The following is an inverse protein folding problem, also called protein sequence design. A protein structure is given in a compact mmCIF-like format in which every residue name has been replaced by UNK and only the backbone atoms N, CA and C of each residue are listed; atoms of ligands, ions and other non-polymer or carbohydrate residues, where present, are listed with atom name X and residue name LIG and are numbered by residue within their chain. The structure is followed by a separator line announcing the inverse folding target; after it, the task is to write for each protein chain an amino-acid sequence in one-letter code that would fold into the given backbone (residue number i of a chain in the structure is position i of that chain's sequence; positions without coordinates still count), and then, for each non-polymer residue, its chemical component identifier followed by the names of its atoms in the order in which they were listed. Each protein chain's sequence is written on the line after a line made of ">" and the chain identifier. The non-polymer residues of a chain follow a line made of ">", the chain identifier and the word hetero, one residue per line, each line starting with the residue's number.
data_IF_596467949697
#
_entry.id   IF_596467949697
#
_cell.length_a   1.000
_cell.length_b   1.000
_cell.length_c   1.000
_cell.angle_alpha   90.00
_cell.angle_beta   90.00
_cell.angle_gamma   90.00
#
_symmetry.space_group_name_H-M   'P 1'
#
loop_
_entity.id
_entity.type
_entity.pdbx_description
1 polymer ?
#
# COMPACT_ATOMS: atom_id res chain seq x y z
N UNK A 1 -16.26 -14.11 4.64
CA UNK A 1 -15.07 -13.21 5.18
C UNK A 1 -16.05 -12.23 5.64
N UNK A 2 -14.99 -11.58 6.81
CA UNK A 2 -15.95 -10.51 8.01
C UNK A 2 -15.38 -9.52 7.05
N UNK A 3 -15.98 -7.92 7.58
CA UNK A 3 -15.77 -6.95 6.44
C UNK A 3 -14.16 -6.10 7.60
N UNK A 4 -13.88 -6.82 8.81
CA UNK A 4 -12.66 -6.46 9.22
C UNK A 4 -12.01 -7.12 8.59
N UNK A 5 -11.80 -8.30 8.35
CA UNK A 5 -10.49 -9.18 7.52
C UNK A 5 -10.09 -8.64 6.49
N UNK A 6 -11.67 -8.30 5.49
CA UNK A 6 -11.42 -7.37 3.91
C UNK A 6 -10.64 -6.59 4.20
N UNK A 7 -10.92 -5.60 5.31
CA UNK A 7 -10.13 -4.14 5.18
C UNK A 7 -8.80 -4.89 5.55
N UNK A 8 -8.35 -5.26 6.39
CA UNK A 8 -7.05 -5.57 7.11
C UNK A 8 -5.97 -6.45 5.86
N UNK A 9 -6.81 -7.21 5.08
CA UNK A 9 -5.90 -8.15 3.58
C UNK A 9 -5.65 -6.69 2.08
N UNK A 10 -6.84 -6.05 2.40
CA UNK A 10 -6.36 -4.27 1.65
C UNK A 10 -5.48 -3.74 2.09
N UNK A 11 -5.59 -3.62 3.01
CA UNK A 11 -4.44 -2.70 3.85
C UNK A 11 -3.01 -3.35 3.71
N UNK A 12 -3.00 -4.57 3.88
CA UNK A 12 -1.70 -5.61 3.95
C UNK A 12 -1.16 -4.80 2.25
N UNK A 13 -1.92 -5.33 1.17
CA UNK A 13 -1.82 -5.28 0.34
C UNK A 13 -1.33 -4.01 -0.25
N UNK A 14 -1.89 -3.28 -0.39
CA UNK A 14 -1.92 -1.62 -0.06
C UNK A 14 0.12 -1.45 0.32
N UNK A 15 0.29 -2.05 1.44
CA UNK A 15 1.68 -2.00 2.00
C UNK A 15 2.52 -2.26 1.39
N UNK A 16 2.23 -3.91 0.74
CA UNK A 16 3.27 -4.16 0.12
C UNK A 16 3.54 -3.66 -1.46
N UNK A 17 2.61 -3.42 -2.48
CA UNK A 17 2.72 -2.39 -2.95
C UNK A 17 3.62 -1.23 -2.83
N UNK A 18 3.01 -0.32 -1.77
CA UNK A 18 4.57 0.62 -1.18
C UNK A 18 5.80 0.35 -1.24
N UNK A 19 6.21 -0.76 -0.22
CA UNK A 19 7.01 -1.38 -0.34
C UNK A 19 7.95 -1.87 -0.91
N UNK A 20 7.51 -2.58 -1.98
CA UNK A 20 7.83 -3.04 -3.30
C UNK A 20 8.52 -1.49 -4.32
N UNK A 21 7.14 -0.62 -4.16
CA UNK A 21 7.44 0.36 -4.95
C UNK A 21 8.98 1.38 -4.33
N UNK A 22 8.89 1.56 -3.15
CA UNK A 22 10.00 2.32 -2.27
C UNK A 22 11.19 1.57 -2.31
N UNK A 23 10.96 -0.13 -1.99
CA UNK A 23 12.45 -0.86 -2.26
C UNK A 23 13.29 -0.50 -3.77
N UNK A 24 12.35 -0.46 -4.78
CA UNK A 24 12.95 -0.45 -5.88
C UNK A 24 13.19 1.29 -6.11
N UNK A 25 12.75 2.34 -5.76
CA UNK A 25 13.27 3.76 -5.39
C UNK A 25 14.96 3.76 -4.81
N UNK A 26 14.61 2.89 -3.63
CA UNK A 26 16.03 3.24 -2.41
C UNK A 26 16.94 2.30 -3.29
N UNK A 27 16.86 1.11 -3.51
CA UNK A 27 17.93 0.21 -4.46
C UNK A 27 18.78 0.05 -5.47
N UNK A 28 17.92 1.04 -6.48
CA UNK A 28 17.96 0.94 -7.63
C UNK A 28 18.03 -0.59 -8.82
N UNK A 29 17.85 -1.61 -8.00
CA UNK A 29 18.55 -3.09 -8.01
C UNK A 29 18.01 -3.52 -9.10
N UNK A 30 16.73 -3.13 -9.87
CA UNK A 30 16.33 -3.92 -11.25
C UNK A 30 16.60 -3.17 -11.98
N UNK A 31 16.85 -3.27 -13.24
CA UNK A 31 16.82 -2.55 -14.37
C UNK A 31 15.47 -2.62 -15.56
N UNK A 32 14.90 -3.63 -15.09
CA UNK A 32 13.87 -4.19 -16.00
C UNK A 32 12.47 -2.94 -15.72
N UNK A 33 12.15 -2.55 -14.64
CA UNK A 33 11.27 -1.44 -14.17
C UNK A 33 11.54 -0.31 -14.03
N UNK A 34 10.82 0.43 -14.98
CA UNK A 34 11.19 2.05 -15.08
C UNK A 34 11.08 2.46 -14.08
N UNK A 35 11.54 3.87 -13.53
CA UNK A 35 12.02 4.57 -12.12
C UNK A 35 10.78 5.22 -12.32
N UNK A 36 9.99 5.43 -13.50
CA UNK A 36 8.71 6.06 -13.17
C UNK A 36 7.60 5.69 -12.85
N UNK A 37 7.70 3.54 -12.98
CA UNK A 37 6.65 2.60 -12.71
C UNK A 37 6.80 2.54 -11.07
N UNK A 38 8.18 2.78 -10.91
CA UNK A 38 8.32 2.44 -9.27
C UNK A 38 7.69 3.75 -8.39
N UNK A 39 7.79 4.89 -9.02
CA UNK A 39 6.71 6.11 -8.84
C UNK A 39 5.71 5.88 -8.39
N UNK A 40 5.07 5.39 -9.56
CA UNK A 40 3.68 5.14 -9.45
C UNK A 40 3.00 4.01 -8.45
N UNK A 41 3.64 3.03 -8.32
CA UNK A 41 3.67 1.69 -7.44
C UNK A 41 4.08 2.02 -5.87
N UNK A 42 5.09 3.44 -5.63
CA UNK A 42 5.27 4.18 -4.25
C UNK A 42 4.11 4.87 -3.91
N UNK A 43 3.84 5.68 -5.13
CA UNK A 43 2.43 6.56 -4.67
C UNK A 43 1.32 5.97 -4.36
N UNK A 44 0.83 5.04 -5.39
CA UNK A 44 -0.64 4.44 -5.50
C UNK A 44 -0.68 3.23 -4.22
N UNK A 45 0.29 3.03 -4.27
CA UNK A 45 0.00 2.30 -2.36
C UNK A 45 0.47 2.82 -1.45
N UNK A 46 0.97 4.28 -1.37
CA UNK A 46 1.06 4.88 -0.40
C UNK A 46 -0.63 5.70 0.39
N UNK A 47 -1.39 6.23 -1.26
CA UNK A 47 -2.41 6.36 -0.87
C UNK A 47 -3.57 5.36 -0.46
N UNK A 48 -3.35 3.93 -1.00
CA UNK A 48 -3.99 2.92 -0.47
C UNK A 48 -3.77 2.85 0.92
N UNK A 49 -2.38 2.50 1.00
CA UNK A 49 -2.66 2.42 3.02
C UNK A 49 -2.91 4.13 3.69
N UNK A 50 -2.91 4.70 3.46
CA UNK A 50 -3.20 6.09 4.11
C UNK A 50 -5.62 5.70 4.14
N UNK A 51 -5.95 5.28 2.86
CA UNK A 51 -7.20 5.60 2.83
C UNK A 51 -7.44 4.31 3.27
N UNK A 52 -7.33 2.98 3.24
CA UNK A 52 -7.45 2.00 4.16
C UNK A 52 -7.08 2.05 5.72
N UNK A 53 -6.38 2.62 6.06
CA UNK A 53 -5.68 2.85 7.18
C UNK A 53 -7.08 3.55 7.91
N UNK A 54 -7.23 4.56 7.18
CA UNK A 54 -8.29 6.04 8.18
C UNK A 54 -9.24 5.33 8.08
N UNK A 55 -10.07 4.52 7.10
CA UNK A 55 -11.25 3.58 7.24
C UNK A 55 -10.76 2.60 8.22
N UNK A 56 -10.13 1.43 8.71
CA UNK A 56 -9.80 1.11 9.64
C UNK A 56 -10.08 1.61 11.20
N UNK A 57 -9.19 2.74 11.30
CA UNK A 57 -9.64 3.55 12.51
C UNK A 57 -10.63 3.84 12.75
N UNK A 58 -11.47 4.41 11.64
CA UNK A 58 -12.96 5.12 11.85
C UNK A 58 -13.48 3.72 12.00
N UNK A 59 -13.52 2.54 11.51
CA UNK A 59 -14.15 1.65 11.68
C UNK A 59 -14.12 1.01 13.14
N UNK A 60 -12.58 1.01 14.33
CA UNK A 60 -12.41 0.85 15.52
C UNK A 60 -12.90 1.59 16.35
N UNK A 61 -13.31 3.00 15.72
CA UNK A 61 -13.33 4.05 17.03
C UNK A 61 -15.13 4.18 16.69
N UNK A 62 -15.76 3.25 15.85
CA UNK A 62 -17.18 3.22 16.18
C UNK A 62 -18.24 2.03 16.56
N UNK A 63 -16.99 1.36 17.10
CA UNK A 63 -17.12 -0.09 17.93
C UNK A 63 -17.03 0.16 19.63
#
# INVERSE_FOLDING_TARGET
>A
MTNKSRTIITLVCSLLIFTVGMFRILTESLSSTPLFVAYILAITGFIGVIANGVILIKKLQSN
#
